data_IF_820439645718
#
_entry.id   IF_820439645718
#
_cell.length_a   1.000
_cell.length_b   1.000
_cell.length_c   1.000
_cell.angle_alpha   90.00
_cell.angle_beta   90.00
_cell.angle_gamma   90.00
#
_symmetry.space_group_name_H-M   'P 1'
#
loop_
_entity.id
_entity.type
_entity.pdbx_description
1 polymer ?
#
# COMPACT_ATOMS: atom_id res chain seq x y z
N UNK A 1 -17.85 -21.72 6.82
CA UNK A 1 -18.87 -21.16 5.96
C UNK A 1 -19.63 -19.42 6.95
N UNK A 2 -19.75 -19.98 8.52
CA UNK A 2 -19.97 -18.42 9.29
C UNK A 2 -19.16 -17.10 8.88
N UNK A 3 -18.23 -17.22 8.71
CA UNK A 3 -16.82 -16.20 8.52
C UNK A 3 -17.06 -15.23 7.06
N UNK A 4 -16.75 -16.77 6.13
CA UNK A 4 -16.92 -16.06 4.92
C UNK A 4 -18.38 -15.43 5.15
N UNK A 5 -19.53 -15.71 5.37
CA UNK A 5 -20.72 -14.82 5.31
C UNK A 5 -20.48 -13.37 5.68
N UNK A 6 -20.03 -13.20 6.88
CA UNK A 6 -20.13 -12.03 7.38
C UNK A 6 -19.05 -11.50 6.57
N UNK A 7 -17.74 -11.63 5.89
CA UNK A 7 -16.69 -10.99 5.36
C UNK A 7 -18.05 -10.43 3.67
N UNK A 8 -18.88 -11.16 3.54
CA UNK A 8 -19.54 -10.81 2.15
C UNK A 8 -20.23 -10.00 2.25
N UNK A 9 -20.91 -9.51 3.49
CA UNK A 9 -21.62 -8.84 4.00
C UNK A 9 -21.07 -7.42 4.51
N UNK A 10 -20.02 -7.51 4.67
CA UNK A 10 -18.71 -6.57 4.92
C UNK A 10 -18.22 -5.88 3.92
N UNK A 11 -17.91 -6.86 3.02
CA UNK A 11 -17.43 -6.70 1.69
C UNK A 11 -18.68 -5.56 1.00
N UNK A 12 -19.92 -6.16 0.59
CA UNK A 12 -20.93 -5.08 0.53
C UNK A 12 -21.11 -3.20 1.22
N UNK A 13 -21.29 -3.96 2.74
CA UNK A 13 -21.34 -2.59 3.60
C UNK A 13 -20.53 -1.67 3.99
N UNK A 14 -18.99 -2.11 3.97
CA UNK A 14 -17.82 -1.35 4.71
C UNK A 14 -16.98 -1.03 3.18
N UNK A 15 -17.68 -0.72 1.86
CA UNK A 15 -16.86 -0.35 0.93
C UNK A 15 -16.29 0.81 1.26
N UNK A 16 -16.75 1.66 1.87
CA UNK A 16 -16.81 3.27 1.83
C UNK A 16 -18.29 4.34 1.36
N UNK A 17 -18.05 5.42 1.73
CA UNK A 17 -18.73 6.42 1.94
C UNK A 17 -19.66 6.94 0.33
N UNK A 18 -18.81 6.23 -0.06
CA UNK A 18 -19.26 6.38 -1.73
C UNK A 18 -19.65 5.29 -2.57
N UNK A 19 -19.07 4.05 -2.05
CA UNK A 19 -19.63 2.54 -2.52
C UNK A 19 -20.79 1.94 -1.68
N UNK A 20 -20.67 1.79 -0.61
CA UNK A 20 -21.77 0.81 0.28
C UNK A 20 -22.75 0.83 -0.08
N UNK A 21 -23.15 -0.24 -0.50
CA UNK A 21 -24.33 -0.51 -0.55
C UNK A 21 -25.31 -0.89 1.17
N UNK A 22 -26.69 -0.63 1.11
CA UNK A 22 -27.30 -1.15 2.41
C UNK A 22 -27.76 -2.42 2.45
N UNK A 23 -27.95 -3.22 3.64
CA UNK A 23 -28.11 -4.37 3.48
C UNK A 23 -29.65 -4.47 3.12
N UNK A 24 -30.49 -5.72 2.92
CA UNK A 24 -31.64 -5.88 2.57
C UNK A 24 -32.30 -6.65 4.00
N UNK A 25 -33.27 -6.75 4.22
CA UNK A 25 -33.83 -7.29 4.99
C UNK A 25 -33.18 -9.00 5.39
N UNK A 26 -32.93 -9.59 4.61
CA UNK A 26 -32.40 -10.83 4.72
C UNK A 26 -31.33 -11.16 5.67
N UNK A 27 -30.47 -10.05 4.89
CA UNK A 27 -29.20 -9.99 4.99
C UNK A 27 -28.76 -9.23 6.39
N UNK A 28 -29.78 -8.68 6.60
CA UNK A 28 -29.96 -7.79 8.07
C UNK A 28 -30.34 -8.68 9.02
N UNK A 29 -31.01 -9.84 8.97
CA UNK A 29 -31.48 -10.88 9.66
C UNK A 29 -30.50 -11.52 10.03
N UNK A 30 -29.38 -11.65 9.04
CA UNK A 30 -28.32 -13.01 8.87
C UNK A 30 -27.25 -12.41 9.42
N UNK A 31 -27.02 -11.30 9.45
CA UNK A 31 -26.20 -10.45 10.00
C UNK A 31 -26.45 -10.18 11.80
N UNK A 32 -27.51 -10.24 12.13
CA UNK A 32 -28.59 -10.37 13.31
C UNK A 32 -27.72 -11.94 14.38
N UNK A 33 -27.85 -13.07 13.49
CA UNK A 33 -27.40 -14.22 13.83
C UNK A 33 -25.68 -14.43 13.78
N UNK A 34 -25.07 -14.04 12.84
CA UNK A 34 -23.89 -13.30 12.59
C UNK A 34 -22.75 -13.11 13.75
N UNK A 35 -23.16 -11.96 14.55
CA UNK A 35 -22.79 -10.90 14.79
C UNK A 35 -22.19 -11.47 16.56
N UNK A 36 -23.04 -12.28 16.73
CA UNK A 36 -23.01 -12.83 18.17
C UNK A 36 -22.35 -14.80 18.21
N UNK A 37 -21.98 -14.49 17.14
CA UNK A 37 -21.52 -15.77 16.79
C UNK A 37 -20.20 -16.59 17.12
N UNK A 38 -19.75 -16.94 18.13
CA UNK A 38 -18.21 -17.44 18.34
C UNK A 38 -17.34 -18.09 17.13
N UNK A 39 -17.93 -18.75 16.34
CA UNK A 39 -17.54 -19.34 14.96
C UNK A 39 -16.77 -18.27 13.86
N UNK A 40 -16.95 -16.83 14.75
CA UNK A 40 -16.65 -15.92 13.41
C UNK A 40 -15.61 -14.84 14.17
N UNK A 41 -14.64 -14.63 13.21
CA UNK A 41 -13.71 -13.46 14.13
C UNK A 41 -14.31 -12.54 14.90
N UNK A 42 -13.48 -12.31 16.23
CA UNK A 42 -14.23 -11.43 16.78
C UNK A 42 -13.89 -9.83 15.65
N UNK A 43 -12.67 -9.88 15.22
CA UNK A 43 -12.14 -8.92 14.77
C UNK A 43 -13.04 -8.57 13.03
N UNK A 44 -13.48 -9.93 12.77
CA UNK A 44 -14.67 -9.25 11.72
C UNK A 44 -15.70 -8.84 12.18
N UNK A 45 -16.74 -9.08 13.23
CA UNK A 45 -17.25 -9.04 13.92
C UNK A 45 -17.49 -7.11 14.61
N UNK A 46 -16.10 -7.03 14.60
CA UNK A 46 -16.15 -5.47 15.22
C UNK A 46 -15.74 -4.89 13.65
N UNK A 47 -15.61 -5.08 13.03
CA UNK A 47 -15.69 -4.37 11.85
C UNK A 47 -16.28 -3.74 10.90
N UNK A 48 -17.68 -4.91 10.77
CA UNK A 48 -18.71 -4.88 10.47
C UNK A 48 -19.65 -4.25 11.77
N UNK A 49 -19.27 -4.19 13.00
CA UNK A 49 -20.12 -3.25 13.78
C UNK A 49 -20.06 -1.79 13.71
N UNK A 50 -18.82 -1.84 13.27
CA UNK A 50 -18.01 0.06 12.64
C UNK A 50 -18.47 0.35 11.35
N UNK A 51 -18.59 -0.88 10.71
CA UNK A 51 -19.21 -0.24 9.39
C UNK A 51 -20.82 0.06 9.32
N UNK A 52 -21.40 -0.39 10.60
CA UNK A 52 -22.94 -0.40 10.80
C UNK A 52 -23.26 0.86 11.15
N UNK A 53 -22.23 1.31 11.97
CA UNK A 53 -22.76 2.43 13.13
C UNK A 53 -22.32 3.59 12.52
N UNK A 54 -21.17 3.24 11.58
CA UNK A 54 -20.52 5.09 11.17
C UNK A 54 -21.52 5.23 9.68
N UNK A 55 -21.99 4.34 9.31
CA UNK A 55 -22.45 4.68 7.45
C UNK A 55 -23.86 4.97 7.42
N UNK A 56 -24.71 5.55 7.17
CA UNK A 56 -25.97 6.30 7.89
C UNK A 56 -26.88 4.89 7.12
N UNK A 57 -27.82 4.40 7.88
CA UNK A 57 -28.57 2.68 7.90
C UNK A 57 -29.65 2.74 7.06
N UNK A 58 -30.40 2.01 6.66
CA UNK A 58 -31.56 1.75 6.21
C UNK A 58 -32.35 1.35 7.10
N UNK A 59 -33.99 1.60 6.72
CA UNK A 59 -34.85 1.21 7.82
C UNK A 59 -34.89 -0.41 8.69
N UNK A 60 -34.04 -1.50 7.56
CA UNK A 60 -34.27 -2.77 8.21
C UNK A 60 -32.71 -2.04 9.15
N UNK A 61 -31.63 -2.08 8.72
CA UNK A 61 -30.32 -1.34 9.20
C UNK A 61 -30.49 -0.28 10.91
N UNK A 62 -31.47 0.04 10.67
CA UNK A 62 -32.21 0.63 11.80
C UNK A 62 -32.90 0.28 13.21
N UNK A 63 -33.69 -0.88 12.40
CA UNK A 63 -34.40 -1.66 13.29
C UNK A 63 -32.95 -2.26 14.04
N UNK A 64 -32.28 -3.23 13.20
CA UNK A 64 -31.14 -3.51 14.10
C UNK A 64 -30.30 -3.46 15.37
N UNK A 65 -30.00 -1.67 14.43
CA UNK A 65 -29.11 -0.91 15.82
C UNK A 65 -30.01 -1.18 17.07
N UNK A 66 -31.54 -0.64 16.83
CA UNK A 66 -32.15 -0.04 17.78
C UNK A 66 -32.13 -2.02 19.19
N UNK A 67 -32.27 -2.56 18.01
CA UNK A 67 -32.61 -3.87 18.67
C UNK A 67 -30.91 -4.28 19.59
N UNK A 68 -29.80 -4.16 18.64
CA UNK A 68 -28.48 -3.91 19.64
C UNK A 68 -28.39 -3.13 20.64
N UNK A 69 -29.12 -1.84 20.67
CA UNK A 69 -28.95 -1.07 22.07
C UNK A 69 -30.25 -1.39 22.86
N UNK A 70 -31.15 -2.25 22.56
CA UNK A 70 -32.03 -2.78 23.78
C UNK A 70 -32.07 -3.38 24.25
N UNK A 71 -31.06 -4.87 23.81
CA UNK A 71 -30.85 -6.05 24.37
C UNK A 71 -29.54 -6.83 23.81
N UNK A 72 -28.93 -5.97 23.57
CA UNK A 72 -26.66 -6.08 23.31
C UNK A 72 -26.65 -7.41 23.89
N UNK A 73 -26.86 -8.41 24.99
CA UNK A 73 -27.00 -9.20 25.27
C UNK A 73 -26.97 -10.28 24.07
N UNK A 74 -28.39 -10.67 24.01
CA UNK A 74 -28.58 -11.36 22.76
C UNK A 74 -27.97 -11.30 21.16
N UNK A 75 -27.24 -9.91 20.86
CA UNK A 75 -26.93 -10.00 19.31
C UNK A 75 -25.50 -9.22 19.74
N UNK A 76 -24.32 -9.11 20.61
CA UNK A 76 -23.50 -8.79 20.43
C UNK A 76 -22.17 -9.61 21.77
N UNK A 77 -21.24 -9.95 21.43
CA UNK A 77 -20.10 -10.83 22.29
C UNK A 77 -19.69 -9.75 23.07
N UNK A 78 -19.37 -9.57 24.32
CA UNK A 78 -19.30 -8.90 25.48
C UNK A 78 -18.04 -7.77 25.17
N UNK A 79 -17.31 -7.89 24.42
CA UNK A 79 -16.22 -7.23 24.27
C UNK A 79 -16.76 -6.14 23.00
N UNK A 80 -18.03 -6.61 22.25
CA UNK A 80 -18.42 -5.45 21.49
C UNK A 80 -19.48 -4.28 22.21
N UNK A 81 -20.05 -5.01 23.18
CA UNK A 81 -20.78 -3.77 23.92
C UNK A 81 -20.60 -2.27 24.01
N UNK A 82 -19.19 -2.03 24.33
CA UNK A 82 -18.47 -0.93 24.79
C UNK A 82 -18.73 0.25 23.13
N UNK A 83 -18.63 -0.64 22.37
CA UNK A 83 -18.91 0.27 21.14
C UNK A 83 -20.23 1.03 21.12
N UNK A 84 -21.52 0.33 21.74
CA UNK A 84 -22.86 1.29 21.89
C UNK A 84 -22.95 1.95 23.05
N UNK A 85 -21.86 1.57 24.44
CA UNK A 85 -22.21 1.98 25.75
C UNK A 85 -20.86 2.43 26.37
N UNK A 86 -20.17 3.25 25.71
CA UNK A 86 -18.76 3.69 25.82
C UNK A 86 -18.69 4.25 27.63
N UNK A 87 -17.40 3.73 28.26
CA UNK A 87 -17.18 3.82 29.50
C UNK A 87 -16.93 5.34 29.65
N UNK A 88 -16.88 6.36 30.71
CA UNK A 88 -16.45 7.44 30.87
C UNK A 88 -15.18 7.48 31.15
N UNK A 89 -14.17 6.67 31.19
CA UNK A 89 -12.61 6.64 30.72
C UNK A 89 -11.97 7.19 29.56
N UNK A 90 -10.81 7.75 29.77
CA UNK A 90 -9.83 8.09 28.34
C UNK A 90 -9.54 6.56 27.26
N UNK A 91 -10.08 6.04 27.44
CA UNK A 91 -10.09 4.38 26.52
C UNK A 91 -9.76 5.02 24.77
N UNK A 92 -9.26 3.92 24.13
CA UNK A 92 -9.60 3.77 23.12
C UNK A 92 -10.48 3.74 22.18
N UNK A 93 -11.49 3.36 23.29
CA UNK A 93 -12.72 2.98 22.73
C UNK A 93 -13.18 3.95 22.68
N UNK A 94 -13.13 5.49 23.35
CA UNK A 94 -13.42 6.23 23.53
C UNK A 94 -13.48 6.97 22.15
N UNK A 95 -12.34 7.00 21.72
CA UNK A 95 -11.31 7.44 20.40
C UNK A 95 -11.90 7.01 19.36
N UNK A 96 -12.15 5.05 19.26
CA UNK A 96 -13.05 4.95 18.31
C UNK A 96 -14.61 5.22 17.89
N UNK A 97 -15.20 5.46 19.27
CA UNK A 97 -16.64 5.85 19.22
C UNK A 97 -16.90 7.00 19.13
N UNK A 98 -15.67 8.16 19.01
CA UNK A 98 -15.63 9.57 17.99
C UNK A 98 -15.56 9.11 16.56
N UNK A 99 -14.55 8.38 16.34
CA UNK A 99 -14.37 8.13 14.52
C UNK A 99 -15.89 7.87 14.20
N UNK A 100 -16.27 6.74 14.87
CA UNK A 100 -17.43 6.36 14.31
C UNK A 100 -18.87 6.96 14.43
N UNK A 101 -19.11 8.07 15.13
CA UNK A 101 -19.68 9.51 15.40
C UNK A 101 -19.63 10.32 14.34
N UNK A 102 -18.35 10.66 13.31
CA UNK A 102 -18.17 10.84 12.12
C UNK A 102 -17.61 11.86 12.41
N UNK A 103 -16.52 12.20 13.29
CA UNK A 103 -15.98 13.46 14.30
C UNK A 103 -14.52 13.09 13.97
N UNK A 104 -13.72 14.14 13.68
CA UNK A 104 -12.16 14.46 13.71
C UNK A 104 -11.35 14.50 14.76
N UNK A 105 -10.40 13.17 14.75
CA UNK A 105 -9.51 13.22 16.51
C UNK A 105 -8.63 15.06 15.82
N UNK A 106 -8.50 15.54 16.86
CA UNK A 106 -7.38 16.28 17.47
C UNK A 106 -5.78 15.54 17.22
N UNK A 107 -4.98 16.14 17.00
CA UNK A 107 -3.23 16.21 17.03
C UNK A 107 -3.11 15.31 17.98
N UNK A 108 -3.40 15.96 19.34
CA UNK A 108 -3.27 14.57 20.60
C UNK A 108 -4.47 13.76 20.74
N UNK A 109 -5.43 13.90 20.29
CA UNK A 109 -6.10 12.39 20.30
C UNK A 109 -5.66 11.28 19.01
N UNK A 110 -4.96 11.88 17.66
CA UNK A 110 -4.60 10.99 16.84
C UNK A 110 -3.42 10.51 17.46
N UNK A 111 -2.52 10.96 18.00
CA UNK A 111 -1.16 10.27 18.92
C UNK A 111 -1.63 9.44 19.75
N UNK A 112 -2.60 9.62 20.78
CA UNK A 112 -2.34 8.80 21.55
C UNK A 112 -3.56 7.25 20.84
N UNK A 113 -4.16 7.89 19.78
CA UNK A 113 -4.95 6.65 18.98
C UNK A 113 -3.77 5.50 18.66
N UNK A 114 -2.97 6.57 18.02
CA UNK A 114 -1.45 5.26 17.66
C UNK A 114 -0.49 4.51 18.55
N UNK A 115 -0.92 5.58 20.00
CA UNK A 115 -0.20 4.43 21.01
C UNK A 115 -0.72 3.20 21.44
N UNK A 116 -2.32 3.42 21.69
CA UNK A 116 -2.71 2.18 21.76
C UNK A 116 -2.77 1.17 20.17
N UNK A 117 -2.69 1.68 18.98
CA UNK A 117 -2.81 0.74 17.50
C UNK A 117 -1.10 0.17 18.14
N UNK A 118 -0.15 0.56 18.05
CA UNK A 118 1.32 -0.43 17.88
C UNK A 118 1.12 -0.82 19.65
N UNK A 119 0.49 -0.21 20.64
CA UNK A 119 0.53 -1.60 22.04
C UNK A 119 0.15 -2.39 22.05
N UNK A 120 1.05 -3.69 21.68
CA UNK A 120 0.69 -5.14 21.56
C UNK A 120 -0.15 -5.69 22.49
N UNK A 121 -0.51 -5.00 23.46
CA UNK A 121 -1.67 -5.67 24.91
C UNK A 121 -2.91 -5.40 24.15
N UNK A 122 -2.79 -3.87 23.12
CA UNK A 122 -4.40 -3.54 22.03
C UNK A 122 -4.73 -4.86 22.01
N UNK A 123 -6.02 -5.07 22.03
CA UNK A 123 -7.05 -6.31 21.42
C UNK A 123 -6.76 -5.94 19.68
N UNK A 124 -6.71 -7.20 18.67
CA UNK A 124 -6.94 -6.41 17.16
C UNK A 124 -8.32 -5.51 17.13
N UNK A 125 -9.30 -6.70 17.45
CA UNK A 125 -10.62 -6.07 17.15
C UNK A 125 -10.75 -4.71 17.40
N UNK A 126 -10.06 -3.96 18.23
CA UNK A 126 -10.19 -2.59 18.75
C UNK A 126 -9.55 -1.98 17.87
N UNK A 127 -8.16 -2.10 16.91
CA UNK A 127 -7.62 -1.51 15.92
C UNK A 127 -7.72 -1.92 14.60
N UNK A 128 -8.39 -2.68 14.52
CA UNK A 128 -9.68 -2.92 12.98
C UNK A 128 -10.41 -1.91 13.00
N UNK A 129 -11.42 -1.89 14.24
CA UNK A 129 -12.68 -0.88 14.31
C UNK A 129 -12.12 0.77 14.38
N UNK A 130 -10.63 1.08 14.86
CA UNK A 130 -10.22 2.46 14.46
C UNK A 130 -9.62 2.25 13.39
N UNK A 131 -8.97 1.30 12.46
CA UNK A 131 -8.73 1.34 11.28
C UNK A 131 -9.83 1.44 9.81
N UNK A 132 -10.86 0.88 10.43
CA UNK A 132 -12.94 0.90 9.79
C UNK A 132 -13.27 2.36 10.18
N UNK A 133 -13.33 2.57 11.07
CA UNK A 133 -13.81 3.64 11.18
C UNK A 133 -13.52 5.43 10.73
N UNK A 134 -11.84 4.93 10.92
CA UNK A 134 -11.38 6.34 9.67
C UNK A 134 -11.31 6.44 8.58
N UNK A 135 -11.05 4.85 7.79
CA UNK A 135 -11.60 4.66 6.65
C UNK A 135 -13.09 5.39 5.95
N UNK A 136 -14.01 4.83 6.72
CA UNK A 136 -15.53 5.32 6.55
C UNK A 136 -15.65 6.61 7.10
N UNK A 137 -14.96 7.43 7.90
CA UNK A 137 -15.24 8.18 8.15
C UNK A 137 -14.52 9.53 7.11
N UNK A 138 -13.42 8.98 6.60
CA UNK A 138 -12.31 9.47 5.71
C UNK A 138 -11.41 10.47 6.70
N UNK A 139 -9.80 10.04 6.55
CA UNK A 139 -9.08 10.67 7.21
C UNK A 139 -9.12 12.34 7.11
N UNK A 140 -8.63 13.13 8.20
CA UNK A 140 -8.65 14.80 8.02
C UNK A 140 -6.73 14.21 7.25
N UNK A 141 -6.41 15.49 6.74
CA UNK A 141 -5.16 15.84 6.36
C UNK A 141 -3.97 15.67 8.01
N UNK A 142 -4.38 16.48 8.79
CA UNK A 142 -4.08 16.62 10.32
C UNK A 142 -3.49 15.00 10.50
N UNK A 143 -4.89 14.03 10.32
CA UNK A 143 -4.93 12.99 11.03
C UNK A 143 -4.09 11.86 10.32
N UNK A 144 -4.06 11.99 8.96
CA UNK A 144 -3.14 11.64 8.34
C UNK A 144 -1.96 12.12 8.11
N UNK A 145 -1.12 13.47 8.65
CA UNK A 145 0.19 13.43 8.96
C UNK A 145 0.28 12.60 10.45
N UNK A 146 -0.32 12.67 11.43
CA UNK A 146 0.10 12.21 12.45
C UNK A 146 0.20 10.68 12.39
N UNK A 147 -0.58 10.17 11.47
CA UNK A 147 -0.51 8.22 11.17
C UNK A 147 0.45 7.92 10.62
N UNK A 148 1.18 8.94 9.39
CA UNK A 148 1.99 8.90 8.57
C UNK A 148 3.09 8.96 9.81
N UNK A 149 3.50 10.03 11.01
CA UNK A 149 4.29 9.82 11.29
C UNK A 149 4.79 9.11 12.68
N UNK A 150 3.67 8.33 13.11
CA UNK A 150 3.42 7.30 13.71
C UNK A 150 4.08 6.53 13.41
N UNK A 151 3.36 5.35 11.75
CA UNK A 151 4.13 4.45 10.96
C UNK A 151 5.58 4.67 11.10
N UNK A 152 6.13 5.88 10.30
CA UNK A 152 7.24 6.21 10.17
C UNK A 152 8.31 5.70 11.66
N UNK A 153 7.70 6.58 12.84
CA UNK A 153 8.54 6.09 14.48
C UNK A 153 8.59 4.55 14.55
N UNK A 154 7.59 3.60 13.96
CA UNK A 154 7.51 2.65 14.34
C UNK A 154 8.18 1.54 13.87
N UNK A 155 9.22 2.23 12.97
CA UNK A 155 9.70 1.64 11.39
C UNK A 155 11.22 1.91 11.77
N UNK A 156 11.87 0.48 11.70
CA UNK A 156 13.49 0.27 11.73
C UNK A 156 14.44 1.42 10.81
N UNK A 157 14.73 2.18 10.90
CA UNK A 157 15.75 2.91 9.94
C UNK A 157 17.19 2.76 9.95
N UNK A 158 17.55 3.17 8.64
CA UNK A 158 19.38 3.44 9.05
C UNK A 158 19.48 4.41 7.77
N UNK A 159 20.54 4.90 8.25
CA UNK A 159 20.90 5.91 7.62
C UNK A 159 22.08 5.54 6.51
N UNK A 160 22.42 6.33 5.46
CA UNK A 160 23.54 5.94 4.58
C UNK A 160 23.82 7.19 3.66
N UNK A 161 25.34 7.57 3.47
CA UNK A 161 26.05 8.48 2.48
C UNK A 161 25.61 8.59 1.23
N UNK A 162 25.02 7.20 0.62
CA UNK A 162 24.79 7.41 -0.48
C UNK A 162 24.03 8.59 -1.11
N UNK A 163 24.81 9.18 -2.37
CA UNK A 163 24.87 10.96 -2.82
C UNK A 163 23.12 10.91 -3.22
N UNK A 164 22.35 10.02 -3.53
CA UNK A 164 21.33 9.76 -4.54
C UNK A 164 20.67 8.45 -4.06
N UNK A 165 19.28 8.17 -3.59
CA UNK A 165 18.92 6.95 -3.38
C UNK A 165 17.60 7.20 -3.58
N UNK A 166 17.04 6.29 -4.52
CA UNK A 166 16.17 6.02 -5.27
C UNK A 166 14.74 5.10 -4.71
N UNK A 167 13.34 5.31 -4.44
CA UNK A 167 12.85 4.70 -3.59
C UNK A 167 11.98 4.44 -4.25
N UNK A 168 11.55 2.84 -4.68
CA UNK A 168 10.39 2.27 -5.71
C UNK A 168 9.37 2.00 -4.33
N UNK A 169 8.35 2.82 -4.00
CA UNK A 169 6.96 2.36 -3.31
C UNK A 169 6.16 1.88 -3.93
N UNK A 170 6.01 0.09 -4.31
CA UNK A 170 4.96 -0.25 -4.68
C UNK A 170 4.03 -0.21 -3.57
N UNK A 171 2.30 -1.08 -4.29
CA UNK A 171 1.65 -1.35 -3.25
C UNK A 171 1.61 -2.64 -2.94
N UNK A 172 1.97 -3.20 -0.87
CA UNK A 172 2.07 -3.95 -1.03
C UNK A 172 1.06 -5.16 -0.78
N UNK A 173 0.36 -4.97 -0.88
CA UNK A 173 -1.25 -6.42 -1.08
C UNK A 173 -0.89 -6.42 -2.90
N UNK A 174 -0.02 -5.89 -3.38
CA UNK A 174 0.65 -6.85 -4.70
C UNK A 174 -0.29 -6.42 -6.44
N UNK A 175 -0.04 -7.18 -7.01
CA UNK A 175 -0.71 -7.42 -8.56
C UNK A 175 -1.71 -8.85 -9.04
N UNK A 176 -2.86 -8.61 -9.08
CA UNK A 176 -3.26 -10.39 -9.90
C UNK A 176 -3.98 -10.01 -11.04
N UNK A 177 -3.78 -9.04 -12.19
CA UNK A 177 -4.05 -8.71 -13.05
C UNK A 177 -3.12 -8.01 -13.91
N UNK A 178 -2.33 -7.21 -13.38
CA UNK A 178 -0.87 -6.48 -14.12
C UNK A 178 0.34 -7.33 -14.06
N UNK A 179 0.93 -6.83 -14.85
CA UNK A 179 2.51 -7.55 -14.63
C UNK A 179 3.12 -6.16 -13.60
N UNK A 180 4.33 -6.58 -12.97
CA UNK A 180 4.92 -5.85 -12.27
C UNK A 180 6.37 -6.41 -12.42
N UNK A 181 7.44 -5.56 -12.82
CA UNK A 181 8.33 -5.52 -13.41
C UNK A 181 9.43 -4.93 -12.46
N UNK A 182 8.80 -4.42 -10.97
CA UNK A 182 9.71 -3.27 -10.32
C UNK A 182 10.97 -4.06 -9.75
N UNK A 183 11.15 -4.91 -9.46
CA UNK A 183 12.85 -6.01 -9.42
C UNK A 183 13.44 -5.56 -10.30
N UNK A 184 13.28 -5.29 -11.56
CA UNK A 184 14.05 -5.06 -13.12
C UNK A 184 14.12 -3.48 -13.51
N UNK A 185 13.12 -2.86 -12.94
CA UNK A 185 13.42 -1.76 -13.03
C UNK A 185 14.51 -1.18 -11.95
N UNK A 186 14.59 -1.70 -10.78
CA UNK A 186 15.68 -1.33 -10.12
C UNK A 186 17.10 -2.09 -10.31
N UNK A 187 17.30 -3.07 -10.88
CA UNK A 187 18.17 -3.86 -11.46
C UNK A 187 18.80 -2.94 -12.51
N UNK A 188 17.90 -2.33 -13.57
CA UNK A 188 18.42 -1.63 -14.48
C UNK A 188 18.36 -0.14 -14.19
N UNK A 189 17.94 0.61 -13.44
CA UNK A 189 18.40 1.68 -12.38
C UNK A 189 20.16 1.52 -11.67
N UNK A 190 19.92 0.36 -11.36
CA UNK A 190 21.69 0.10 -10.40
C UNK A 190 22.37 -0.22 -11.85
N UNK A 191 22.13 -0.74 -12.72
CA UNK A 191 22.81 -0.76 -14.21
C UNK A 191 23.36 0.60 -14.80
N UNK A 192 22.33 1.47 -14.99
CA UNK A 192 22.72 2.96 -14.80
C UNK A 192 23.44 3.63 -13.97
N UNK A 193 23.47 3.38 -12.80
CA UNK A 193 24.72 4.16 -12.22
C UNK A 193 23.71 4.62 -10.76
N UNK A 194 22.72 4.45 -10.54
CA UNK A 194 22.09 4.57 -9.21
C UNK A 194 22.05 4.10 -8.79
N UNK A 195 21.47 4.14 -7.29
CA UNK A 195 20.92 3.51 -6.39
C UNK A 195 19.54 3.08 -6.03
N UNK A 196 18.92 2.40 -6.02
CA UNK A 196 17.46 1.74 -5.91
C UNK A 196 17.52 0.92 -4.45
N UNK A 197 15.56 1.28 -4.05
CA UNK A 197 15.44 0.49 -2.90
C UNK A 197 14.44 0.41 -2.79
N UNK A 198 13.92 -0.76 -3.10
CA UNK A 198 12.67 -1.50 -3.01
C UNK A 198 12.23 -2.04 -1.96
N UNK A 199 10.74 -1.98 -1.63
CA UNK A 199 10.06 -2.39 -0.11
C UNK A 199 9.14 -2.81 -0.80
N UNK A 200 8.97 -3.93 0.24
CA UNK A 200 7.55 -4.50 0.17
C UNK A 200 7.59 -5.87 0.97
N UNK A 201 6.05 -6.68 1.12
CA UNK A 201 6.00 -7.93 1.76
C UNK A 201 5.64 -9.06 1.03
N UNK A 202 5.43 -10.10 1.36
CA UNK A 202 5.23 -11.08 1.06
C UNK A 202 3.99 -11.91 0.58
N UNK A 203 3.00 -11.15 1.20
CA UNK A 203 1.40 -11.08 1.11
C UNK A 203 0.85 -10.10 2.10
N UNK A 204 -0.13 -9.75 1.92
CA UNK A 204 -0.96 -8.76 2.65
C UNK A 204 -3.06 -8.46 1.76
N UNK A 205 -4.15 -8.54 2.70
CA UNK A 205 -4.89 -8.38 2.37
C UNK A 205 -5.46 -6.82 1.67
N UNK A 206 -6.10 -6.75 0.94
CA UNK A 206 -7.61 -6.95 0.72
C UNK A 206 -7.06 -8.30 -0.49
N UNK A 207 -5.96 -7.56 -1.56
CA UNK A 207 -5.65 -8.31 -2.53
C UNK A 207 -5.08 -9.50 -2.71
N UNK A 208 -4.05 -10.12 -1.76
CA UNK A 208 -3.36 -10.98 -2.36
C UNK A 208 -2.25 -11.42 -3.43
N UNK A 209 -1.86 -10.17 -3.77
CA UNK A 209 -1.42 -10.06 -4.94
C UNK A 209 0.08 -10.54 -5.08
N UNK A 210 0.64 -11.05 -5.63
CA UNK A 210 2.28 -11.36 -5.70
C UNK A 210 2.96 -9.94 -6.15
N UNK A 211 4.28 -9.84 -5.00
CA UNK A 211 4.78 -8.56 -4.94
C UNK A 211 6.01 -8.82 -5.41
N UNK A 212 7.32 -8.05 -5.39
CA UNK A 212 8.76 -8.17 -5.54
C UNK A 212 9.17 -9.06 -4.33
N UNK A 213 8.33 -9.35 -3.43
CA UNK A 213 9.16 -10.40 -2.57
C UNK A 213 8.78 -11.92 -3.37
N UNK A 214 7.53 -11.80 -3.88
CA UNK A 214 7.10 -12.87 -4.98
C UNK A 214 7.83 -13.45 -6.43
N UNK A 215 8.02 -12.68 -7.01
CA UNK A 215 9.67 -12.28 -7.89
C UNK A 215 10.51 -12.47 -7.41
N UNK A 216 11.43 -12.48 -6.40
CA UNK A 216 12.73 -12.51 -5.79
C UNK A 216 12.71 -14.29 -5.48
N UNK A 217 11.92 -14.52 -5.09
CA UNK A 217 11.77 -15.84 -4.20
C UNK A 217 11.75 -17.14 -5.62
N UNK A 218 11.13 -16.69 -6.45
CA UNK A 218 10.81 -17.39 -7.72
C UNK A 218 12.16 -17.44 -8.55
N UNK A 219 12.79 -16.26 -8.43
CA UNK A 219 14.18 -16.14 -9.03
C UNK A 219 15.65 -16.49 -8.36
N UNK A 220 14.84 -17.83 -6.71
CA UNK A 220 15.83 -17.84 -6.25
C UNK A 220 16.66 -17.36 -5.47
N UNK A 221 16.10 -16.09 -5.22
CA UNK A 221 17.28 -15.10 -4.24
C UNK A 221 16.39 -15.08 -3.29
N UNK A 222 16.77 -14.28 -1.87
CA UNK A 222 17.03 -14.36 -0.85
C UNK A 222 15.88 -12.67 -0.42
N UNK A 223 14.45 -12.30 0.11
CA UNK A 223 13.93 -11.07 -0.22
C UNK A 223 14.08 -10.78 1.67
N UNK A 224 14.19 -12.11 2.27
CA UNK A 224 14.10 -11.51 3.55
C UNK A 224 15.24 -11.69 4.42
N UNK A 225 16.01 -10.19 3.94
CA UNK A 225 17.66 -9.71 4.62
C UNK A 225 17.76 -8.88 5.42
N UNK A 226 18.22 -9.00 6.93
CA UNK A 226 18.13 -7.98 8.04
C UNK A 226 18.89 -6.43 7.43
N UNK A 227 18.35 -5.51 7.78
CA UNK A 227 18.07 -3.64 7.33
C UNK A 227 19.54 -3.59 6.94
N UNK A 228 21.15 -4.31 8.00
CA UNK A 228 22.51 -4.11 7.55
C UNK A 228 22.78 -4.60 6.28
N UNK A 229 22.36 -5.37 5.81
CA UNK A 229 22.94 -6.89 5.01
C UNK A 229 22.20 -6.74 3.62
N UNK A 230 20.77 -5.80 3.91
CA UNK A 230 20.36 -4.86 2.63
C UNK A 230 21.05 -3.54 2.06
N UNK A 231 21.27 -2.88 3.38
CA UNK A 231 22.33 -1.86 3.24
C UNK A 231 23.64 -2.10 2.71
N UNK A 232 24.02 -3.25 2.77
CA UNK A 232 25.45 -3.59 2.37
C UNK A 232 25.16 -4.14 0.77
N UNK A 233 24.32 -4.68 0.54
CA UNK A 233 23.77 -5.04 -0.90
C UNK A 233 23.43 -3.45 -1.51
N UNK A 234 23.11 -3.18 -1.34
CA UNK A 234 22.50 -1.45 -1.89
C UNK A 234 23.76 -0.89 -2.12
N UNK A 235 24.85 -0.87 -1.34
CA UNK A 235 26.16 0.31 -1.28
C UNK A 235 26.93 -0.65 -2.58
N UNK A 236 26.85 -1.91 -2.66
CA UNK A 236 28.08 -3.31 -3.24
C UNK A 236 27.21 -3.14 -4.73
N UNK A 237 25.83 -3.38 -4.85
CA UNK A 237 24.76 -4.17 -6.02
C UNK A 237 24.36 -2.89 -6.34
N UNK A 238 23.88 -1.85 -5.85
CA UNK A 238 23.54 -0.49 -6.25
C UNK A 238 21.90 -0.58 -6.24
N UNK A 239 21.04 -1.90 -5.73
CA UNK A 239 20.14 -2.42 -5.61
C UNK A 239 20.00 -3.13 -4.06
N UNK A 240 18.59 -3.28 -4.04
CA UNK A 240 18.13 -3.96 -3.14
C UNK A 240 16.72 -4.32 -2.69
N UNK A 241 15.84 -5.57 -2.02
CA UNK A 241 14.73 -5.21 -1.57
C UNK A 241 14.45 -5.14 -0.01
N UNK A 242 13.99 -4.81 0.75
CA UNK A 242 13.66 -4.77 2.32
C UNK A 242 12.56 -5.42 2.33
N UNK A 243 12.20 -5.90 2.90
CA UNK A 243 10.98 -6.88 3.01
C UNK A 243 10.17 -6.12 4.45
N UNK A 244 9.08 -6.00 4.82
CA UNK A 244 8.27 -5.21 5.69
C UNK A 244 8.98 -5.78 7.00
N UNK A 245 8.77 -7.48 7.10
CA UNK A 245 8.84 -7.93 8.26
C UNK A 245 10.27 -7.69 8.95
N UNK A 246 11.08 -7.08 8.42
CA UNK A 246 12.79 -6.33 8.87
C UNK A 246 12.54 -5.19 9.54
N UNK A 247 11.52 -4.18 8.74
CA UNK A 247 12.22 -2.42 9.09
C UNK A 247 10.70 -2.16 9.68
N UNK A 248 9.56 -3.26 9.44
CA UNK A 248 8.48 -2.73 10.47
C UNK A 248 7.88 -3.84 11.04
N UNK A 249 8.15 -4.63 12.13
CA UNK A 249 7.66 -5.58 12.31
C UNK A 249 6.63 -5.50 13.30
N UNK A 250 6.01 -5.05 13.48
CA UNK A 250 4.61 -4.16 14.48
C UNK A 250 3.31 -4.14 13.38
N UNK A 251 3.73 -3.92 12.29
CA UNK A 251 2.53 -3.64 11.19
C UNK A 251 2.49 -5.39 10.57
N UNK A 252 4.05 -5.60 10.17
CA UNK A 252 3.67 -7.24 9.75
C UNK A 252 3.32 -8.08 10.44
N UNK A 253 2.57 -7.79 11.75
CA UNK A 253 2.40 -8.73 12.67
C UNK A 253 0.92 -8.72 12.90
N UNK A 254 0.40 -7.29 12.16
CA UNK A 254 -1.39 -7.32 11.85
C UNK A 254 -1.65 -8.13 10.38
N UNK A 255 -1.00 -8.48 9.92
CA UNK A 255 -1.12 -9.23 8.44
C UNK A 255 -2.61 -10.42 8.77
N UNK A 256 -3.14 -10.53 9.61
CA UNK A 256 -4.34 -11.66 10.25
C UNK A 256 -5.65 -10.80 10.54
N UNK A 257 -5.00 -9.17 11.46
CA UNK A 257 -5.80 -8.07 11.59
C UNK A 257 -6.75 -7.69 9.98
N UNK A 258 -5.47 -7.79 9.57
CA UNK A 258 -5.59 -6.95 7.86
C UNK A 258 -6.66 -8.30 7.16
N UNK A 259 -6.28 -9.51 7.28
CA UNK A 259 -6.94 -10.09 6.30
C UNK A 259 -8.33 -10.38 6.97
N UNK A 260 -8.84 -10.42 8.11
CA UNK A 260 -10.86 -10.35 8.66
C UNK A 260 -10.73 -8.73 8.71
N UNK A 261 -10.44 -7.72 8.29
CA UNK A 261 -10.83 -6.80 7.81
C UNK A 261 -11.49 -6.58 6.63
N UNK A 262 -10.93 -7.38 5.37
CA UNK A 262 -11.70 -7.52 4.26
C UNK A 262 -11.52 -6.28 3.61
N UNK A 263 -11.21 -5.17 4.36
CA UNK A 263 -11.12 -3.75 3.38
C UNK A 263 -9.70 -3.14 3.72
N UNK A 264 -9.11 -2.55 2.78
CA UNK A 264 -7.81 -1.96 2.56
C UNK A 264 -7.84 -0.34 3.83
N UNK A 265 -7.08 -0.66 4.80
CA UNK A 265 -7.07 0.67 5.77
C UNK A 265 -5.91 1.79 5.08
N UNK A 266 -6.07 3.08 5.90
CA UNK A 266 -5.22 3.89 5.84
C UNK A 266 -3.32 3.66 5.68
N UNK A 267 -3.15 2.60 6.61
CA UNK A 267 -2.12 1.94 6.37
C UNK A 267 -1.06 1.59 4.85
N UNK A 268 -2.24 1.05 4.05
CA UNK A 268 -1.65 0.68 2.92
C UNK A 268 -1.19 2.17 2.02
N UNK A 269 -1.78 3.05 2.68
CA UNK A 269 -1.40 4.23 1.91
C UNK A 269 0.30 4.91 2.27
N UNK A 270 0.24 4.63 3.31
CA UNK A 270 2.00 5.47 4.46
C UNK A 270 2.55 4.66 4.72
N UNK A 271 2.34 2.75 4.79
CA UNK A 271 3.49 1.84 5.27
C UNK A 271 4.63 1.89 3.88
N UNK A 272 4.12 1.86 2.63
CA UNK A 272 4.94 1.56 1.38
C UNK A 272 6.15 3.13 1.46
N UNK A 273 5.33 4.20 1.78
CA UNK A 273 6.31 5.12 1.85
C UNK A 273 7.07 5.64 2.98
N UNK A 274 7.41 4.15 4.10
CA UNK A 274 8.61 4.53 4.65
C UNK A 274 9.85 3.95 4.02
N UNK A 275 10.71 4.83 4.34
CA UNK A 275 12.27 4.65 3.68
C UNK A 275 13.14 4.18 4.66
N UNK A 276 13.38 2.86 4.83
CA UNK A 276 13.70 1.87 5.98
C UNK A 276 14.98 2.33 5.92
N UNK A 277 16.13 2.86 4.92
CA UNK A 277 17.38 3.00 4.51
C UNK A 277 17.19 4.59 3.79
N UNK A 278 17.52 5.04 4.14
CA UNK A 278 17.39 6.54 3.95
C UNK A 278 18.89 7.65 3.70
N UNK A 279 19.29 8.38 2.51
CA UNK A 279 20.55 9.17 2.42
C UNK A 279 20.44 10.23 3.44
N UNK A 280 21.30 10.26 3.54
CA UNK A 280 22.29 11.85 4.10
C UNK A 280 22.18 12.96 2.94
N UNK A 281 22.40 12.36 1.88
CA UNK A 281 22.28 13.20 0.32
C UNK A 281 20.52 13.21 -0.42
N UNK A 282 20.48 12.54 -1.01
CA UNK A 282 18.92 13.23 -1.72
C UNK A 282 18.06 11.56 -1.69
N UNK A 283 16.58 11.77 -1.09
CA UNK A 283 16.42 10.74 -1.48
C UNK A 283 14.65 11.16 -2.00
N UNK A 284 15.06 10.10 -3.21
CA UNK A 284 13.66 10.15 -4.31
C UNK A 284 12.79 9.12 -4.25
N UNK A 285 11.32 9.38 -4.52
CA UNK A 285 10.34 8.37 -4.25
C UNK A 285 9.48 8.31 -5.34
N UNK A 286 9.44 7.46 -5.67
CA UNK A 286 8.54 6.96 -6.71
C UNK A 286 7.65 6.10 -6.61
N UNK A 287 5.98 6.38 -6.30
CA UNK A 287 5.08 5.43 -5.64
C UNK A 287 3.67 5.89 -6.86
N UNK A 288 2.82 4.79 -6.94
CA UNK A 288 1.61 4.95 -7.56
C UNK A 288 0.54 5.04 -6.82
N UNK A 289 -1.17 5.42 -6.95
CA UNK A 289 -2.20 4.98 -7.18
C UNK A 289 -3.38 4.81 -7.66
N UNK A 290 -4.66 4.58 -7.17
CA UNK A 290 -5.44 4.02 -7.95
C UNK A 290 -6.58 5.06 -8.26
N UNK A 291 -6.99 5.87 -6.91
CA UNK A 291 -8.28 6.77 -7.17
C UNK A 291 -7.63 7.97 -6.88
N UNK A 292 -8.50 8.45 -8.02
CA UNK A 292 -7.87 10.55 -8.00
C UNK A 292 -7.87 10.81 -6.84
N UNK A 293 -8.91 11.07 -5.77
CA UNK A 293 -8.89 11.61 -4.43
C UNK A 293 -7.86 11.14 -3.47
N UNK A 294 -6.77 9.75 -3.55
CA UNK A 294 -5.77 9.38 -3.17
C UNK A 294 -4.16 10.46 -3.76
N UNK A 295 -4.46 10.41 -4.84
CA UNK A 295 -3.57 11.52 -5.96
C UNK A 295 -2.86 12.45 -5.16
N UNK A 296 -4.11 13.78 -4.94
CA UNK A 296 -3.73 14.87 -4.16
C UNK A 296 -3.70 14.77 -2.62
N UNK A 297 -3.76 13.56 -2.10
CA UNK A 297 -3.35 13.36 -0.68
C UNK A 297 -1.91 12.82 -0.52
N UNK A 298 -1.33 11.74 -1.29
CA UNK A 298 0.10 11.23 -1.28
C UNK A 298 0.74 12.63 -1.36
N UNK A 299 0.26 13.47 -2.50
CA UNK A 299 1.32 14.62 -2.62
C UNK A 299 1.58 15.76 -1.67
N UNK A 300 0.49 16.08 -1.04
CA UNK A 300 0.56 17.35 0.05
C UNK A 300 1.29 16.43 1.41
N UNK A 301 0.70 15.13 1.68
CA UNK A 301 1.39 14.41 2.98
C UNK A 301 3.32 14.21 2.49
N UNK A 302 3.50 13.92 1.24
CA UNK A 302 5.27 13.95 0.66
C UNK A 302 5.81 14.90 1.17
N UNK A 303 5.13 16.03 0.75
CA UNK A 303 5.68 17.43 0.83
C UNK A 303 5.70 18.18 2.10
N UNK A 304 4.50 17.66 3.03
CA UNK A 304 4.49 17.95 4.02
C UNK A 304 5.63 17.07 5.36
N UNK A 305 5.53 15.85 4.93
CA UNK A 305 6.51 15.32 5.48
C UNK A 305 8.06 15.72 5.25
N UNK A 306 8.56 16.50 4.53
CA UNK A 306 9.82 16.71 4.51
C UNK A 306 10.72 15.12 4.31
N UNK A 307 10.35 14.32 3.84
CA UNK A 307 10.78 13.20 3.94
C UNK A 307 11.90 12.54 2.81
N UNK A 308 11.32 13.42 1.72
CA UNK A 308 11.90 13.35 0.61
C UNK A 308 12.38 14.60 -0.45
N UNK A 309 13.21 14.65 -1.25
CA UNK A 309 13.41 15.68 -1.74
C UNK A 309 13.05 15.94 -3.21
N UNK A 310 12.76 14.64 -3.61
CA UNK A 310 11.85 14.57 -5.07
C UNK A 310 11.15 13.04 -5.15
N UNK A 311 9.35 13.95 -5.51
CA UNK A 311 8.86 12.74 -5.84
C UNK A 311 8.28 12.40 -7.09
N UNK A 312 7.70 11.07 -7.46
CA UNK A 312 6.97 10.98 -8.49
C UNK A 312 5.45 10.41 -8.11
N UNK A 313 5.00 10.89 -8.36
CA UNK A 313 3.27 9.70 -8.29
C UNK A 313 2.23 9.54 -9.30
N UNK A 314 2.13 8.33 -9.65
CA UNK A 314 1.71 8.11 -11.01
C UNK A 314 0.07 7.46 -10.81
N UNK A 315 -0.58 7.52 -11.70
CA UNK A 315 -2.02 6.82 -11.88
C UNK A 315 -1.08 5.35 -12.37
N UNK A 316 -0.80 4.60 -11.28
CA UNK A 316 -0.51 3.39 -11.68
C UNK A 316 -1.10 1.94 -11.44
N UNK A 317 -0.89 0.73 -12.59
CA UNK A 317 -1.89 -0.22 -12.80
C UNK A 317 -1.96 -0.61 -11.35
N UNK A 318 -3.17 -1.02 -10.92
CA UNK A 318 -3.44 -1.10 -9.48
C UNK A 318 -2.69 -0.64 -8.59
N UNK A 319 -2.72 0.64 -8.34
CA UNK A 319 -2.02 1.40 -7.41
C UNK A 319 -0.87 1.11 -7.63
N UNK A 320 0.52 0.75 -8.39
CA UNK A 320 1.57 0.16 -8.23
C UNK A 320 2.56 1.72 -8.85
N UNK A 321 3.81 1.59 -8.83
CA UNK A 321 4.49 2.40 -9.29
C UNK A 321 4.58 2.02 -11.36
N UNK A 322 3.84 0.62 -11.55
CA UNK A 322 3.63 0.76 -12.99
C UNK A 322 2.85 1.68 -13.71
N UNK A 323 3.35 1.47 -14.59
CA UNK A 323 2.33 2.66 -15.68
C UNK A 323 1.81 1.66 -16.85
N UNK A 324 0.72 2.03 -17.35
CA UNK A 324 0.11 1.76 -18.42
C UNK A 324 0.60 1.59 -19.84
N UNK A 325 1.86 0.74 -21.09
CA UNK A 325 2.22 0.99 -21.81
C UNK A 325 1.23 1.18 -23.35
N UNK A 326 -0.50 0.90 -22.81
CA UNK A 326 -1.33 1.58 -24.13
C UNK A 326 -2.08 2.78 -23.95
N UNK A 327 -1.59 3.86 -23.25
CA UNK A 327 -2.35 4.75 -22.83
C UNK A 327 -1.58 5.98 -22.19
N UNK A 328 -1.89 7.29 -22.16
CA UNK A 328 -1.17 7.94 -21.55
C UNK A 328 -1.45 7.83 -20.00
N UNK A 329 -0.57 8.68 -18.82
CA UNK A 329 -0.73 8.49 -17.52
C UNK A 329 -0.57 9.94 -17.07
N UNK A 330 -1.55 10.04 -15.73
CA UNK A 330 -1.30 11.44 -14.95
C UNK A 330 -0.02 10.72 -14.22
N UNK A 331 0.58 11.94 -14.42
CA UNK A 331 2.45 11.76 -13.59
C UNK A 331 2.78 13.32 -12.95
N UNK A 332 2.83 13.31 -11.28
CA UNK A 332 3.02 13.90 -10.68
C UNK A 332 3.87 14.24 -9.93
N UNK A 333 5.16 14.87 -10.17
CA UNK A 333 6.37 15.67 -9.61
C UNK A 333 6.10 16.61 -8.37
N UNK A 334 6.90 16.21 -6.91
CA UNK A 334 7.23 17.04 -6.40
C UNK A 334 8.75 17.29 -6.56
N UNK A 335 9.32 18.60 -6.62
CA UNK A 335 10.64 19.02 -6.32
C UNK A 335 10.86 20.30 -5.47
N UNK A 336 11.42 20.04 -3.94
CA UNK A 336 10.94 20.74 -3.36
C UNK A 336 9.67 20.97 -2.75
N UNK A 337 9.51 21.97 -3.28
CA UNK A 337 8.07 22.49 -2.51
C UNK A 337 7.14 22.68 -4.17
N UNK A 338 7.97 22.50 -5.14
CA UNK A 338 7.06 22.67 -6.54
C UNK A 338 6.18 21.59 -6.70
N UNK A 339 5.22 21.62 -7.25
CA UNK A 339 4.38 20.38 -7.97
C UNK A 339 3.65 20.63 -9.41
N UNK A 340 4.21 19.63 -10.18
CA UNK A 340 3.76 19.84 -11.30
C UNK A 340 3.08 18.88 -11.79
N UNK A 341 2.03 18.53 -12.52
CA UNK A 341 1.27 17.81 -12.78
C UNK A 341 1.11 17.57 -14.42
N UNK A 342 1.81 16.45 -14.67
CA UNK A 342 1.56 15.97 -16.52
C UNK A 342 1.23 14.75 -17.42
N UNK A 343 0.44 14.96 -17.99
CA UNK A 343 0.78 13.58 -18.84
C UNK A 343 1.71 13.08 -19.50
N UNK A 344 2.01 11.83 -19.13
CA UNK A 344 3.31 11.68 -19.62
C UNK A 344 2.64 9.65 -20.61
N UNK A 345 3.52 10.01 -22.05
CA UNK A 345 3.41 8.44 -22.42
C UNK A 345 4.54 7.83 -22.66
N UNK A 346 4.33 6.70 -22.93
CA UNK A 346 5.25 5.80 -23.56
C UNK A 346 6.26 6.50 -24.85
N UNK A 347 5.33 6.72 -26.01
CA UNK A 347 5.49 7.96 -27.13
C UNK A 347 6.75 8.94 -26.95
N UNK A 348 6.53 9.53 -25.73
CA UNK A 348 7.71 10.69 -25.20
C UNK A 348 8.68 10.16 -24.85
N UNK A 349 9.31 8.85 -25.00
CA UNK A 349 10.28 7.70 -25.15
C UNK A 349 10.72 7.06 -25.95
N UNK A 350 9.75 7.16 -27.32
CA UNK A 350 9.96 6.58 -28.33
C UNK A 350 9.55 4.68 -28.45
N UNK A 351 8.88 4.68 -27.27
CA UNK A 351 8.29 3.35 -26.86
C UNK A 351 6.71 3.42 -27.03
N UNK A 352 6.24 2.13 -27.67
CA UNK A 352 4.74 1.76 -28.29
C UNK A 352 4.98 0.39 -27.90
N UNK A 353 3.56 0.22 -27.43
CA UNK A 353 2.64 -1.31 -27.24
C UNK A 353 1.28 -0.47 -27.85
N UNK A 354 1.18 -1.99 -28.75
CA UNK A 354 0.01 -1.84 -29.50
C UNK A 354 -1.57 -2.30 -28.49
N UNK A 355 -1.00 -3.41 -27.71
CA UNK A 355 -2.28 -3.69 -27.11
C UNK A 355 -1.70 -4.54 -25.72
N UNK A 356 -1.88 -4.08 -24.34
CA UNK A 356 -1.77 -4.70 -23.45
C UNK A 356 -2.39 -5.71 -22.79
N UNK A 357 -1.59 -7.00 -23.17
CA UNK A 357 -2.63 -8.52 -22.56
C UNK A 357 -3.18 -7.95 -21.30
N UNK A 358 -4.53 -7.92 -21.51
CA UNK A 358 -5.19 -8.19 -19.66
C UNK A 358 -5.89 -9.56 -19.58
N UNK A 359 -4.77 -10.05 -18.85
CA UNK A 359 -5.16 -11.52 -18.38
C UNK A 359 -5.76 -11.88 -17.11
N UNK A 360 -6.98 -12.63 -17.42
CA UNK A 360 -8.15 -12.58 -15.99
C UNK A 360 -7.48 -12.94 -14.49
N UNK A 361 -6.15 -13.41 -15.03
CA UNK A 361 -5.22 -13.73 -13.79
C UNK A 361 -3.58 -13.80 -13.92
N UNK A 362 -2.93 -12.72 -13.22
CA UNK A 362 -1.32 -13.11 -13.96
C UNK A 362 -0.40 -14.17 -12.96
N UNK A 363 0.45 -15.10 -13.50
CA UNK A 363 1.10 -16.30 -12.94
C UNK A 363 2.45 -15.43 -12.59
N UNK A 364 2.68 -15.43 -11.60
CA UNK A 364 4.19 -14.08 -11.43
C UNK A 364 5.44 -15.22 -11.98
N UNK A 365 5.05 -16.52 -12.51
CA UNK A 365 6.41 -17.16 -13.19
C UNK A 365 6.31 -16.48 -14.15
N UNK A 366 5.48 -16.10 -14.46
CA UNK A 366 5.51 -15.63 -16.66
C UNK A 366 5.65 -14.06 -16.30
N UNK A 367 5.64 -13.37 -15.33
CA UNK A 367 6.10 -12.11 -14.84
C UNK A 367 7.84 -12.09 -14.96
N UNK A 368 8.21 -13.03 -14.00
CA UNK A 368 9.50 -13.46 -13.88
C UNK A 368 10.07 -13.84 -15.11
N UNK A 369 10.01 -14.68 -16.08
CA UNK A 369 9.80 -14.98 -17.48
C UNK A 369 10.45 -13.91 -18.68
N UNK A 370 9.46 -13.30 -18.46
CA UNK A 370 9.20 -12.19 -19.14
C UNK A 370 10.01 -11.12 -18.85
N UNK A 371 10.70 -11.10 -17.92
CA UNK A 371 11.81 -9.89 -17.04
C UNK A 371 13.16 -10.30 -17.47
N UNK A 372 13.11 -11.87 -17.53
CA UNK A 372 14.99 -12.64 -18.11
C UNK A 372 14.95 -12.42 -19.17
N UNK A 373 13.83 -12.69 -20.26
CA UNK A 373 13.57 -12.67 -21.19
C UNK A 373 14.21 -11.13 -21.79
N UNK A 374 13.49 -10.32 -21.28
CA UNK A 374 13.65 -8.74 -21.44
C UNK A 374 15.41 -8.46 -21.23
N UNK A 375 15.89 -8.44 -20.14
CA UNK A 375 17.12 -8.72 -19.97
C UNK A 375 18.32 -9.72 -21.09
N UNK A 376 18.10 -10.56 -21.38
CA UNK A 376 18.73 -11.26 -22.16
C UNK A 376 18.50 -10.70 -23.89
N UNK A 377 17.70 -9.96 -23.61
CA UNK A 377 17.82 -8.67 -24.86
C UNK A 377 16.70 -9.29 -26.08
N UNK A 378 15.65 -10.52 -25.64
CA UNK A 378 14.57 -10.40 -26.67
C UNK A 378 13.71 -8.57 -26.26
N UNK A 379 13.27 -8.67 -28.13
CA UNK A 379 12.50 -8.03 -28.08
C UNK A 379 10.61 -8.27 -27.83
N UNK A 380 10.37 -7.84 -26.38
CA UNK A 380 9.12 -8.24 -25.86
C UNK A 380 8.99 -7.03 -25.16
N UNK A 381 7.40 -7.15 -24.47
CA UNK A 381 6.57 -5.72 -24.13
C UNK A 381 7.04 -5.64 -22.51
N UNK A 382 7.60 -6.70 -21.94
CA UNK A 382 8.86 -6.54 -20.89
C UNK A 382 9.74 -6.07 -20.62
N UNK A 383 10.57 -5.80 -21.78
CA UNK A 383 11.52 -4.82 -22.12
C UNK A 383 11.10 -3.42 -22.67
N UNK A 384 10.26 -2.93 -23.06
CA UNK A 384 9.51 -1.64 -23.19
C UNK A 384 9.15 -1.19 -22.11
N UNK A 385 8.35 -2.19 -21.42
CA UNK A 385 7.86 -1.40 -20.15
C UNK A 385 8.96 -1.06 -18.68
N UNK A 386 9.87 -2.06 -18.51
CA UNK A 386 11.13 -1.70 -18.01
C UNK A 386 11.83 -0.04 -18.46
N UNK A 387 12.07 -0.51 -19.33
CA UNK A 387 12.91 0.99 -19.90
C UNK A 387 11.81 2.15 -19.93
N UNK A 388 10.45 2.11 -20.13
CA UNK A 388 9.78 3.08 -20.00
C UNK A 388 9.92 3.52 -18.12
N UNK A 389 9.71 2.72 -17.66
CA UNK A 389 9.60 3.38 -16.24
C UNK A 389 10.86 3.83 -15.71
N UNK A 390 12.02 2.96 -16.05
CA UNK A 390 13.36 3.64 -15.87
C UNK A 390 13.80 4.56 -16.17
N UNK A 391 13.28 5.12 -17.66
CA UNK A 391 13.26 6.50 -18.28
C UNK A 391 12.51 7.45 -17.77
N UNK A 392 11.07 7.30 -17.31
CA UNK A 392 10.23 8.06 -16.79
C UNK A 392 11.27 8.83 -15.56
N UNK A 393 11.52 7.26 -14.05
CA UNK A 393 12.01 7.78 -13.01
C UNK A 393 13.30 9.00 -13.84
N UNK A 394 14.46 8.42 -14.19
CA UNK A 394 15.62 9.54 -14.86
C UNK A 394 15.33 10.67 -15.19
N UNK A 395 14.18 10.86 -15.96
CA UNK A 395 14.28 12.11 -16.48
C UNK A 395 13.21 13.18 -15.63
N UNK A 396 12.48 12.61 -15.11
CA UNK A 396 11.46 13.34 -14.10
C UNK A 396 12.07 13.80 -12.59
N UNK A 397 13.07 13.24 -12.13
CA UNK A 397 13.93 12.96 -11.44
C UNK A 397 15.23 14.32 -12.04
N UNK A 398 15.37 14.42 -13.08
CA UNK A 398 16.28 15.39 -13.57
C UNK A 398 17.95 14.55 -13.76
N UNK A 399 17.92 12.77 -13.59
CA UNK A 399 19.31 12.31 -13.52
C UNK A 399 19.15 12.27 -15.04
N UNK A 400 18.61 12.10 -15.73
CA UNK A 400 19.43 11.64 -16.92
C UNK A 400 18.18 12.97 -18.05
N UNK A 401 18.64 12.92 -19.51
CA UNK A 401 18.07 13.63 -20.39
C UNK A 401 17.07 12.91 -21.44
N UNK A 402 15.78 13.09 -21.43
CA UNK A 402 14.76 12.13 -21.94
C UNK A 402 15.15 11.97 -23.46
N UNK A 403 15.82 12.29 -23.93
CA UNK A 403 15.63 12.31 -25.79
C UNK A 403 17.73 11.01 -25.55
N UNK A 404 17.98 11.21 -24.66
CA UNK A 404 19.43 10.20 -24.36
C UNK A 404 19.17 8.80 -23.48
N UNK A 405 18.06 8.99 -22.44
CA UNK A 405 17.89 7.61 -21.82
C UNK A 405 17.71 6.45 -22.16
N UNK A 406 16.59 6.68 -23.20
CA UNK A 406 15.86 5.18 -23.66
C UNK A 406 16.62 4.40 -24.24
N UNK A 407 17.86 4.94 -25.53
CA UNK A 407 19.13 4.44 -25.88
C UNK A 407 19.85 3.98 -24.89
N UNK A 408 20.47 4.77 -23.60
CA UNK A 408 21.61 4.10 -23.36
C UNK A 408 21.06 3.22 -22.32
N UNK A 409 19.66 3.22 -21.72
CA UNK A 409 18.95 2.06 -21.40
C UNK A 409 18.92 1.18 -21.98
N UNK A 410 19.04 0.77 -22.93
CA UNK A 410 18.34 -0.40 -24.17
C UNK A 410 20.30 -0.60 -24.01
N UNK A 411 21.15 0.32 -24.51
CA UNK A 411 22.63 -0.36 -24.44
C UNK A 411 22.60 -1.36 -23.20
N UNK A 412 22.32 -0.93 -22.28
CA UNK A 412 22.76 -1.31 -21.07
C UNK A 412 21.67 -3.05 -20.55
N UNK A 413 20.94 -2.76 -21.18
CA UNK A 413 20.00 -4.39 -21.96
C UNK A 413 21.02 -5.10 -22.44
N UNK A 414 21.65 -4.74 -23.77
CA UNK A 414 22.05 -5.36 -24.58
C UNK A 414 23.43 -5.60 -24.40
N UNK A 415 23.80 -5.42 -23.53
CA UNK A 415 25.39 -5.68 -23.19
C UNK A 415 25.65 -6.09 -21.96
N UNK A 416 24.36 -6.62 -21.33
CA UNK A 416 23.95 -7.55 -20.11
C UNK A 416 24.61 -6.77 -18.96
N UNK A 417 25.02 -5.98 -18.68
CA UNK A 417 25.01 -5.30 -17.49
C UNK A 417 23.77 -5.23 -16.32
N UNK A 418 22.37 -4.53 -17.24
CA UNK A 418 20.95 -5.39 -16.67
C UNK A 418 20.98 -6.63 -16.15
N UNK A 419 21.53 -7.39 -16.71
CA UNK A 419 21.34 -8.96 -16.37
C UNK A 419 22.08 -9.55 -15.34
N UNK A 420 23.77 -8.31 -15.15
CA UNK A 420 24.37 -8.85 -14.28
C UNK A 420 24.27 -8.17 -13.09
N UNK A 421 23.31 -6.66 -13.06
CA UNK A 421 22.80 -6.19 -11.71
C UNK A 421 22.18 -7.23 -11.16
N UNK A 422 20.91 -7.82 -11.87
CA UNK A 422 19.76 -8.56 -11.38
C UNK A 422 20.23 -9.48 -10.65
N UNK A 423 21.37 -10.15 -11.89
CA UNK A 423 21.81 -11.13 -10.91
C UNK A 423 23.08 -11.22 -9.75
N UNK A 424 23.44 -10.20 -9.23
CA UNK A 424 24.18 -9.79 -8.12
C UNK A 424 23.73 -9.83 -6.59
N UNK A 425 21.88 -9.63 -6.80
CA UNK A 425 21.28 -9.50 -5.83
C UNK A 425 21.53 -10.94 -5.39
N UNK A 426 21.76 -11.23 -3.71
CA UNK A 426 21.68 -11.96 -3.38
C UNK A 426 20.46 -13.00 -2.94
#
# INVERSE_FOLDING_TARGET
MKQQQLEELLKKKGIGPMGSKSLNQDETELLKKLLPDPDVSLTTQATMLTALLTLTPNPYEEHLIRDLHSTPELFLPSELKEFLFPSAEKSFVQLINKVISGQNLSIEEANRAMDYFFDPAVPEYLKASFLEGERLKRETFEENQVFFSRIWDASLRIQTDIPVLIHLCDSFDGSNRTRNYSVFVAALLAAAGFHCLLTGIDSVAPKFGYTSHTILQLAGKTPLLQTTKALDELKTNGWTYLDQKEFTPSLYAMKQMRKEMVKRPFLATFEKLVLPIYSTGQNYIMTGYTHPHYKEELIKQLKASGRCDKAIVVKGMEGSTHMAMHRDTICITLDGHTIKENVVSPSDYGLHITEEKQDKSIVPEVCLQEGLDAFEGKDNDARRNIIYQTALILDKTGLANRNEVTGRLQQLIDDGSAMKAFKNKT
#
